data_IF_708652824756
#
_entry.id   IF_708652824756
#
_cell.length_a   1.000
_cell.length_b   1.000
_cell.length_c   1.000
_cell.angle_alpha   90.00
_cell.angle_beta   90.00
_cell.angle_gamma   90.00
#
_symmetry.space_group_name_H-M   'P 1'
#
loop_
_entity.id
_entity.type
_entity.pdbx_description
1 polymer ?
#
# COMPACT_ATOMS: atom_id res chain seq x y z
N UNK A 1 -9.92 13.38 2.88
CA UNK A 1 -10.02 12.66 3.77
C UNK A 1 -8.93 11.93 4.72
N UNK A 2 -7.46 11.73 3.99
CA UNK A 2 -6.22 10.57 4.66
C UNK A 2 -5.77 12.50 5.52
N UNK A 3 -5.40 13.45 4.75
CA UNK A 3 -5.06 15.04 4.96
C UNK A 3 -5.76 15.36 6.54
N UNK A 4 -7.61 15.01 6.50
CA UNK A 4 -8.04 15.49 7.17
C UNK A 4 -7.96 14.97 8.99
N UNK A 5 -6.85 13.63 8.80
CA UNK A 5 -6.87 12.76 10.07
C UNK A 5 -5.09 12.36 10.09
N UNK A 6 -4.33 12.57 9.09
CA UNK A 6 -2.72 12.83 9.83
C UNK A 6 -2.02 13.57 9.10
N UNK A 7 -1.07 13.66 9.56
CA UNK A 7 0.21 14.58 9.59
C UNK A 7 0.97 14.42 8.29
N UNK A 8 1.60 14.95 7.81
CA UNK A 8 2.47 14.64 6.49
C UNK A 8 1.91 13.98 5.07
N UNK A 9 0.65 13.98 4.88
CA UNK A 9 -0.28 13.55 3.66
C UNK A 9 0.79 13.78 2.32
N UNK A 10 1.78 12.86 1.96
CA UNK A 10 2.29 13.74 0.62
C UNK A 10 2.00 12.04 -0.52
N UNK A 11 1.71 12.74 -1.95
CA UNK A 11 1.44 11.94 -3.06
C UNK A 11 2.55 11.85 -3.66
N UNK A 12 2.46 10.40 -3.97
CA UNK A 12 3.69 10.00 -5.38
C UNK A 12 5.18 10.57 -4.68
N UNK A 13 5.58 10.25 -3.10
CA UNK A 13 6.66 10.60 -2.68
C UNK A 13 7.69 9.47 -2.86
N UNK A 14 9.03 10.42 -3.43
CA UNK A 14 9.93 9.13 -3.47
C UNK A 14 10.48 8.35 -2.58
N UNK A 15 10.99 7.08 -2.11
CA UNK A 15 11.58 6.12 -1.60
C UNK A 15 12.89 6.66 -1.45
N UNK A 16 13.38 6.03 0.18
CA UNK A 16 15.04 6.50 0.35
C UNK A 16 15.86 5.59 -0.68
N UNK A 17 16.89 6.27 -0.92
CA UNK A 17 17.77 5.28 -1.85
C UNK A 17 18.09 4.28 -1.24
N UNK A 18 18.84 3.42 -2.16
CA UNK A 18 19.07 1.91 -1.28
C UNK A 18 20.99 1.93 -1.28
N UNK A 19 21.48 2.09 -0.22
CA UNK A 19 22.78 2.21 0.11
C UNK A 19 23.60 1.05 0.04
N UNK A 20 23.38 -0.01 -0.43
CA UNK A 20 23.75 -1.21 -0.03
C UNK A 20 23.13 -2.44 0.92
N UNK A 21 21.58 -1.88 1.27
CA UNK A 21 21.20 -2.81 1.54
C UNK A 21 20.56 -3.77 1.31
N UNK A 22 20.53 -5.08 1.45
CA UNK A 22 20.19 -6.36 1.26
C UNK A 22 18.31 -6.65 1.04
N UNK A 23 17.94 -6.29 -0.14
CA UNK A 23 16.99 -6.63 -0.74
C UNK A 23 16.02 -7.98 -0.83
N UNK A 24 15.15 -8.51 -0.08
CA UNK A 24 14.76 -9.37 -0.19
C UNK A 24 14.18 -10.70 -1.14
N UNK A 25 13.84 -9.40 -2.08
CA UNK A 25 12.79 -10.42 -3.29
C UNK A 25 13.47 -9.60 -4.61
N UNK A 26 13.81 -10.11 -6.08
CA UNK A 26 14.32 -9.72 -6.95
C UNK A 26 13.56 -8.80 -7.69
N UNK A 27 11.96 -8.78 -7.42
CA UNK A 27 11.43 -7.86 -7.62
C UNK A 27 11.00 -6.43 -6.82
N UNK A 28 11.78 -6.09 -6.25
CA UNK A 28 11.73 -5.23 -5.32
C UNK A 28 12.27 -3.92 -6.02
N UNK A 29 11.45 -2.83 -6.35
CA UNK A 29 11.81 -1.77 -6.91
C UNK A 29 13.18 -1.30 -6.15
N UNK A 30 14.52 -1.23 -6.61
CA UNK A 30 16.02 -1.04 -6.59
C UNK A 30 16.27 0.30 -6.94
N UNK A 31 15.53 1.29 -7.71
CA UNK A 31 16.58 2.45 -8.48
C UNK A 31 16.03 3.42 -7.51
N UNK A 32 16.55 4.54 -7.40
CA UNK A 32 16.67 5.23 -6.33
C UNK A 32 15.41 6.57 -6.61
N UNK A 33 14.33 6.64 -7.46
CA UNK A 33 13.27 7.33 -7.90
C UNK A 33 12.06 6.34 -8.20
N UNK A 34 12.68 5.30 -6.52
CA UNK A 34 11.11 4.56 -6.95
C UNK A 34 9.92 5.52 -6.03
N UNK A 35 8.98 5.55 -6.58
CA UNK A 35 7.47 6.12 -5.66
C UNK A 35 6.88 5.48 -4.90
N UNK A 36 6.26 5.69 -4.25
CA UNK A 36 5.47 5.00 -3.86
C UNK A 36 3.81 5.88 -3.80
N UNK A 37 2.44 5.92 -4.15
CA UNK A 37 1.19 6.66 -4.20
C UNK A 37 1.16 7.50 -3.23
N UNK A 38 1.14 7.61 -1.82
CA UNK A 38 1.08 7.55 -0.85
C UNK A 38 1.38 7.39 0.32
N UNK A 39 2.24 8.43 1.39
CA UNK A 39 2.66 8.51 2.55
C UNK A 39 1.66 9.25 3.10
N UNK A 40 1.39 8.68 4.56
CA UNK A 40 0.52 9.45 5.80
C UNK A 40 1.44 9.11 7.16
N UNK A 41 1.60 10.19 7.92
CA UNK A 41 2.21 9.94 9.20
C UNK A 41 1.21 9.92 10.06
N UNK A 42 1.81 8.74 11.19
CA UNK A 42 0.76 8.68 12.11
C UNK A 42 -1.15 7.90 11.99
N UNK A 43 -0.80 7.20 10.90
CA UNK A 43 -1.77 6.25 10.11
C UNK A 43 -2.30 5.15 11.31
N UNK A 44 -1.29 4.43 10.79
CA UNK A 44 -1.63 2.56 11.75
C UNK A 44 -0.91 3.16 13.21
N UNK A 45 0.30 3.60 13.39
CA UNK A 45 1.14 3.96 14.44
C UNK A 45 1.42 5.28 15.00
N UNK A 46 0.92 5.51 15.55
CA UNK A 46 1.80 7.42 15.90
C UNK A 46 3.01 7.78 15.76
N UNK A 47 3.50 8.75 14.89
CA UNK A 47 4.60 9.08 14.26
C UNK A 47 5.41 8.57 13.29
N UNK A 48 4.84 7.08 12.97
CA UNK A 48 5.31 6.09 11.82
C UNK A 48 4.72 6.65 10.67
N UNK A 49 5.68 6.85 9.95
CA UNK A 49 5.58 6.71 7.80
C UNK A 49 4.46 5.32 8.01
N UNK A 50 3.35 5.75 7.20
CA UNK A 50 2.59 4.69 6.71
C UNK A 50 2.60 5.11 5.29
N UNK A 51 3.43 3.97 4.29
CA UNK A 51 3.20 4.00 2.78
C UNK A 51 1.97 3.27 2.52
N UNK A 52 1.37 3.74 0.89
CA UNK A 52 0.32 2.74 0.38
C UNK A 52 0.68 3.32 -0.89
N UNK A 53 0.26 1.89 -1.55
CA UNK A 53 0.37 1.83 -2.82
C UNK A 53 -0.72 1.14 -3.38
N UNK A 54 -1.38 1.88 -4.37
CA UNK A 54 -2.93 1.43 -5.39
C UNK A 54 -2.12 0.67 -6.24
N UNK A 55 -3.26 -0.42 -6.31
CA UNK A 55 -3.38 -1.29 -7.01
C UNK A 55 -5.57 -1.84 -8.19
N UNK A 56 -5.22 -1.32 -9.30
CA UNK A 56 -6.39 -1.66 -9.73
C UNK A 56 -5.84 -2.70 -11.17
N UNK A 57 -7.11 -3.97 -10.50
CA UNK A 57 -6.84 -4.85 -11.68
C UNK A 57 -8.34 -5.24 -12.07
N UNK A 58 -8.37 -5.57 -13.51
CA UNK A 58 -9.57 -6.39 -13.94
C UNK A 58 -9.71 -7.94 -13.68
N UNK A 59 -10.60 -8.49 -12.67
CA UNK A 59 -10.74 -9.69 -12.45
C UNK A 59 -11.25 -10.42 -13.75
N UNK A 60 -11.89 -9.96 -14.53
CA UNK A 60 -12.59 -10.35 -15.81
C UNK A 60 -11.54 -10.05 -16.85
N UNK A 61 -10.65 -9.91 -16.81
CA UNK A 61 -9.45 -9.43 -17.70
C UNK A 61 -8.61 -11.18 -18.12
N UNK A 62 -8.60 -11.68 -18.82
CA UNK A 62 -8.22 -12.79 -19.78
C UNK A 62 -7.36 -13.60 -18.16
N UNK A 63 -8.30 -13.59 -17.29
CA UNK A 63 -7.60 -14.84 -15.89
C UNK A 63 -6.97 -15.76 -16.51
N UNK A 64 -6.27 -16.60 -16.12
CA UNK A 64 -6.19 -17.95 -16.45
C UNK A 64 -7.67 -18.42 -15.33
N UNK A 65 -8.52 -19.00 -16.76
CA UNK A 65 -9.95 -19.43 -16.27
C UNK A 65 -10.03 -20.36 -14.75
N UNK A 66 -9.16 -20.27 -14.12
CA UNK A 66 -9.24 -21.08 -13.08
C UNK A 66 -8.79 -20.69 -11.70
N UNK A 67 -8.51 -19.25 -11.57
CA UNK A 67 -8.54 -18.51 -9.80
C UNK A 67 -9.70 -17.83 -10.07
N UNK A 68 -9.88 -18.18 -8.57
CA UNK A 68 -11.01 -17.33 -7.59
C UNK A 68 -10.45 -16.11 -7.31
N UNK A 69 -11.66 -14.72 -7.48
CA UNK A 69 -11.51 -13.45 -7.25
C UNK A 69 -10.54 -13.38 -5.90
N UNK A 70 -10.52 -14.31 -4.76
CA UNK A 70 -9.97 -13.93 -3.56
C UNK A 70 -8.79 -14.23 -3.83
N UNK A 71 -7.94 -15.22 -4.81
CA UNK A 71 -6.40 -15.79 -5.18
C UNK A 71 -6.25 -14.50 -6.32
N UNK A 72 -6.65 -14.07 -6.99
CA UNK A 72 -6.62 -12.78 -8.01
C UNK A 72 -5.91 -11.71 -6.99
N UNK A 73 -6.97 -11.43 -5.98
CA UNK A 73 -6.30 -10.32 -4.67
C UNK A 73 -5.34 -10.61 -4.30
N UNK A 74 -5.25 -11.96 -3.76
CA UNK A 74 -3.99 -11.97 -3.03
C UNK A 74 -2.92 -12.51 -3.76
N UNK A 75 -3.12 -12.75 -5.11
CA UNK A 75 -1.99 -12.44 -6.16
C UNK A 75 -1.06 -11.15 -6.04
N UNK A 76 -2.51 -10.00 -6.63
CA UNK A 76 -2.02 -8.50 -6.74
C UNK A 76 -1.36 -7.94 -5.76
N UNK A 77 -1.93 -8.52 -4.60
CA UNK A 77 -1.53 -8.22 -3.11
C UNK A 77 0.35 -8.55 -2.52
N UNK A 78 0.60 -9.80 -3.57
CA UNK A 78 1.72 -10.31 -3.08
C UNK A 78 2.52 -9.84 -3.92
N UNK A 79 2.37 -9.31 -5.44
CA UNK A 79 3.59 -8.70 -6.24
C UNK A 79 3.49 -7.56 -5.25
N UNK A 80 3.04 -6.47 -4.45
CA UNK A 80 3.26 -4.96 -4.26
C UNK A 80 3.58 -5.33 -3.07
N UNK A 81 3.09 -6.27 -2.21
CA UNK A 81 4.53 -6.72 -1.10
C UNK A 81 5.80 -6.87 -0.93
N UNK A 82 5.84 -7.82 -2.17
CA UNK A 82 7.32 -8.12 -2.63
C UNK A 82 8.38 -7.39 -3.49
N UNK A 83 7.45 -6.18 -3.95
CA UNK A 83 7.79 -4.84 -5.03
C UNK A 83 8.28 -3.78 -4.02
N UNK A 84 7.49 -3.51 -2.69
CA UNK A 84 7.73 -2.61 -1.71
C UNK A 84 8.54 -2.89 -0.52
N UNK A 85 7.51 -3.68 0.04
CA UNK A 85 7.19 -3.87 1.91
C UNK A 85 8.49 -3.89 2.44
N UNK A 86 9.54 -4.62 1.59
CA UNK A 86 10.79 -4.91 1.71
C UNK A 86 11.61 -4.00 2.19
N UNK A 87 11.63 -2.98 1.18
CA UNK A 87 12.54 -1.57 1.13
C UNK A 87 11.24 -1.04 2.17
N UNK A 88 10.33 -0.41 1.88
CA UNK A 88 9.58 0.18 2.93
C UNK A 88 10.33 0.12 4.37
N UNK A 89 9.56 -0.89 5.09
CA UNK A 89 10.27 -1.81 6.63
C UNK A 89 11.61 -1.26 6.52
N UNK A 90 12.35 -2.00 5.90
CA UNK A 90 14.18 -1.90 6.27
C UNK A 90 14.84 -0.91 5.99
N UNK A 91 14.61 -0.23 5.01
CA UNK A 91 15.24 0.78 4.40
C UNK A 91 14.02 2.86 5.21
N UNK A 92 13.23 2.06 4.54
CA UNK A 92 11.95 3.86 5.30
C UNK A 92 11.69 3.62 6.43
N UNK A 93 12.05 2.50 7.35
CA UNK A 93 11.36 2.03 8.51
C UNK A 93 9.92 2.81 8.78
N UNK A 94 9.22 2.09 7.58
CA UNK A 94 7.48 2.46 7.42
C UNK A 94 6.96 1.42 7.57
N UNK A 95 5.05 1.70 7.88
CA UNK A 95 4.61 0.52 7.20
C UNK A 95 4.22 0.48 6.03
N UNK A 96 4.05 -1.00 5.62
CA UNK A 96 3.44 -0.74 3.73
C UNK A 96 2.23 -1.56 4.21
N UNK A 97 1.23 -0.37 3.33
CA UNK A 97 -0.29 -1.07 3.06
C UNK A 97 -0.46 -1.28 1.73
N UNK A 98 -0.72 -2.40 0.97
CA UNK A 98 -0.75 -2.35 -0.88
C UNK A 98 -2.43 -2.45 -0.58
N UNK A 99 -2.83 -1.31 -1.07
CA UNK A 99 -4.80 -1.22 -1.22
C UNK A 99 -4.99 -1.35 -2.92
N UNK A 100 -5.57 -2.79 -2.65
CA UNK A 100 -5.84 -3.36 -4.19
C UNK A 100 -7.27 -3.36 -4.21
N UNK A 101 -7.95 -2.75 -5.78
CA UNK A 101 -9.06 -3.02 -6.02
C UNK A 101 -9.56 -3.35 -7.39
N UNK A 102 -10.63 -3.93 -7.60
CA UNK A 102 -11.38 -4.39 -9.08
C UNK A 102 -11.78 -2.92 -9.60
N UNK A 103 -11.74 -3.25 -10.70
CA UNK A 103 -12.41 -2.50 -11.58
C UNK A 103 -13.67 -1.54 -11.63
N UNK A 104 -14.20 -3.56 -10.92
CA UNK A 104 -15.82 -3.12 -11.00
C UNK A 104 -15.71 -2.18 -9.42
N UNK A 105 -15.11 -1.94 -8.60
CA UNK A 105 -15.03 -1.59 -7.46
C UNK A 105 -15.06 -2.30 -6.17
N UNK A 106 -14.54 -3.46 -6.08
CA UNK A 106 -14.35 -4.45 -5.46
C UNK A 106 -12.82 -4.12 -4.60
N UNK A 107 -12.79 -4.11 -2.85
CA UNK A 107 -11.60 -4.14 -2.52
C UNK A 107 -11.40 -5.34 -1.21
N UNK A 108 -9.93 -5.40 -1.91
CA UNK A 108 -9.09 -6.52 -0.73
C UNK A 108 -9.36 -5.80 0.26
N UNK A 109 -8.70 -7.28 0.95
CA UNK A 109 -8.83 -7.31 2.64
C UNK A 109 -8.22 -6.57 3.28
N UNK A 110 -7.26 -6.01 2.38
CA UNK A 110 -5.92 -5.23 3.34
C UNK A 110 -6.92 -3.38 2.91
N UNK A 111 -7.19 -3.48 1.85
CA UNK A 111 -7.71 -2.07 1.40
C UNK A 111 -9.35 -1.40 2.96
N UNK A 112 -9.94 -2.46 2.81
CA UNK A 112 -11.72 -3.03 3.75
C UNK A 112 -10.94 -2.58 5.33
N UNK A 113 -10.04 -3.05 5.06
CA UNK A 113 -9.31 -2.65 6.89
C UNK A 113 -8.94 -1.42 7.07
N UNK A 114 -7.78 -0.97 5.80
CA UNK A 114 -7.42 0.55 5.69
C UNK A 114 -8.74 1.70 5.92
N UNK A 115 -9.65 1.66 4.88
CA UNK A 115 -11.24 2.28 5.08
C UNK A 115 -12.00 2.47 6.37
N UNK A 116 -12.15 1.12 6.56
CA UNK A 116 -12.13 1.07 8.02
C UNK A 116 -12.14 1.95 9.04
N UNK A 117 -10.66 1.40 9.47
CA UNK A 117 -9.62 2.56 10.28
C UNK A 117 -9.96 4.01 9.56
N UNK A 118 -9.59 4.49 8.54
CA UNK A 118 -9.56 5.91 8.09
C UNK A 118 -11.29 6.21 8.56
N UNK A 119 -12.51 5.59 8.70
CA UNK A 119 -13.64 6.14 8.67
C UNK A 119 -13.38 6.60 10.02
N UNK A 120 -13.54 5.45 10.84
CA UNK A 120 -13.09 5.35 12.88
C UNK A 120 -12.52 6.68 13.01
N UNK A 121 -11.34 6.75 12.47
CA UNK A 121 -10.47 8.21 13.17
C UNK A 121 -10.99 9.36 12.35
N UNK A 122 -11.39 9.21 11.48
CA UNK A 122 -12.50 10.90 10.85
C UNK A 122 -13.91 11.13 11.83
N UNK A 123 -14.59 10.03 12.10
CA UNK A 123 -15.41 9.82 13.07
C UNK A 123 -15.25 10.51 14.74
N UNK A 124 -13.93 9.88 15.20
CA UNK A 124 -13.47 10.39 16.47
C UNK A 124 -12.87 11.96 16.58
N UNK A 125 -12.75 12.67 14.86
CA UNK A 125 -11.98 14.29 14.81
C UNK A 125 -13.17 15.12 14.99
N UNK A 126 -14.19 14.08 14.11
CA UNK A 126 -15.41 15.46 14.08
C UNK A 126 -16.90 15.31 15.22
N UNK A 127 -16.09 14.53 16.30
CA UNK A 127 -16.61 14.58 18.19
C UNK A 127 -15.84 15.42 18.72
#
# INVERSE_FOLDING_TARGET
MLREVCCDVTTEPTLLPLNGEHVQYRTVHTTNEARVDVIARGFWTRGQRAFKDIRIFDPMAACPQRITLEAAHQKEKREKIRSYGDRIRNVDHGSFTPLVFTTSGGMGPKAKCFYSRLADVIAEKKH
#
